data_IF_793885442788
#
_entry.id   IF_793885442788
#
_cell.length_a   1.000
_cell.length_b   1.000
_cell.length_c   1.000
_cell.angle_alpha   90.00
_cell.angle_beta   90.00
_cell.angle_gamma   90.00
#
_symmetry.space_group_name_H-M   'P 1'
#
loop_
_entity.id
_entity.type
_entity.pdbx_description
1 polymer ?
#
# COMPACT_ATOMS: atom_id res chain seq x y z
N UNK A 1 23.63 -69.69 27.71
CA UNK A 1 24.60 -70.12 26.09
C UNK A 1 24.11 -69.18 25.34
N UNK A 2 24.29 -67.76 25.94
CA UNK A 2 23.66 -66.63 24.76
C UNK A 2 24.80 -66.08 23.76
N UNK A 3 24.34 -66.20 22.33
CA UNK A 3 25.30 -66.02 21.25
C UNK A 3 25.19 -64.72 21.06
N UNK A 4 25.78 -64.09 21.88
CA UNK A 4 25.91 -62.48 20.91
C UNK A 4 26.63 -62.48 19.13
N UNK A 5 25.61 -62.02 18.88
CA UNK A 5 26.06 -61.46 17.32
C UNK A 5 26.55 -60.47 17.24
N UNK A 6 27.64 -59.81 17.17
CA UNK A 6 28.25 -58.71 17.44
C UNK A 6 28.41 -58.19 15.56
N UNK A 7 27.16 -57.21 15.00
CA UNK A 7 27.00 -56.67 13.99
C UNK A 7 28.14 -55.87 13.92
N UNK A 8 28.83 -56.06 12.62
CA UNK A 8 29.94 -54.92 12.09
C UNK A 8 29.63 -53.86 11.86
N UNK A 9 30.03 -53.16 12.71
CA UNK A 9 29.58 -51.83 13.25
C UNK A 9 30.32 -51.13 11.49
N UNK A 10 29.12 -50.92 10.23
CA UNK A 10 29.40 -50.30 8.96
C UNK A 10 29.89 -49.02 9.25
N UNK A 11 31.10 -48.59 8.66
CA UNK A 11 31.64 -46.99 9.02
C UNK A 11 30.43 -46.23 8.41
N UNK A 12 29.83 -45.02 8.44
CA UNK A 12 28.82 -44.32 7.70
C UNK A 12 29.46 -44.27 6.16
N UNK A 13 28.66 -44.71 5.69
CA UNK A 13 29.37 -44.38 4.14
C UNK A 13 29.50 -42.91 3.79
N UNK A 14 30.39 -42.30 3.90
CA UNK A 14 31.52 -41.16 3.13
C UNK A 14 30.92 -40.59 1.88
N UNK A 15 30.37 -41.75 1.05
CA UNK A 15 30.07 -41.62 -0.25
C UNK A 15 28.83 -40.56 -0.17
N UNK A 16 28.45 -40.22 0.88
CA UNK A 16 26.71 -39.88 0.88
C UNK A 16 27.04 -37.74 1.32
N UNK A 17 28.63 -37.85 1.46
CA UNK A 17 29.37 -36.03 1.30
C UNK A 17 29.27 -36.00 -0.44
N UNK A 18 27.29 -35.34 -0.56
CA UNK A 18 26.97 -34.62 -1.83
C UNK A 18 28.14 -33.67 -2.27
N UNK A 19 28.77 -33.99 -3.46
CA UNK A 19 29.32 -33.24 -3.91
C UNK A 19 28.48 -31.74 -4.03
N UNK A 20 29.45 -30.63 -3.56
CA UNK A 20 28.91 -29.19 -3.51
C UNK A 20 28.36 -29.04 -5.22
N UNK A 21 27.72 -28.88 -5.47
CA UNK A 21 27.08 -28.62 -7.06
C UNK A 21 27.60 -27.03 -6.99
N UNK A 22 28.52 -26.81 -7.53
CA UNK A 22 29.36 -25.48 -7.44
C UNK A 22 28.70 -25.00 -8.97
N UNK A 23 28.39 -25.56 -10.26
CA UNK A 23 27.30 -25.19 -11.01
C UNK A 23 26.24 -24.77 -10.98
N UNK A 24 25.17 -24.95 -9.74
CA UNK A 24 23.76 -24.70 -9.19
C UNK A 24 24.49 -23.37 -8.51
N UNK A 25 25.18 -23.52 -7.45
CA UNK A 25 25.80 -22.00 -6.93
C UNK A 25 25.99 -21.11 -7.94
N UNK A 26 26.95 -21.48 -8.81
CA UNK A 26 26.98 -20.03 -9.72
C UNK A 26 25.75 -19.69 -10.70
N UNK A 27 25.26 -20.77 -10.93
CA UNK A 27 23.81 -20.34 -12.10
C UNK A 27 22.62 -19.58 -10.46
N UNK A 28 22.87 -20.31 -9.60
CA UNK A 28 22.19 -19.26 -8.71
C UNK A 28 22.01 -17.81 -8.26
N UNK A 29 23.66 -17.58 -8.35
CA UNK A 29 23.98 -16.08 -8.10
C UNK A 29 23.81 -15.81 -9.33
N UNK A 30 24.26 -16.34 -10.73
CA UNK A 30 23.68 -15.32 -12.08
C UNK A 30 22.78 -15.10 -11.87
N UNK A 31 21.43 -15.59 -11.96
CA UNK A 31 20.14 -15.40 -11.94
C UNK A 31 19.59 -14.57 -10.47
N UNK A 32 20.05 -14.56 -9.47
CA UNK A 32 19.82 -13.91 -8.66
C UNK A 32 20.66 -12.35 -8.79
N UNK A 33 21.45 -12.35 -9.76
CA UNK A 33 21.86 -11.11 -9.79
C UNK A 33 21.35 -9.86 -10.98
N UNK A 34 21.06 -11.21 -12.62
CA UNK A 34 20.33 -10.82 -13.44
C UNK A 34 18.66 -10.23 -12.92
N UNK A 35 18.34 -11.02 -11.81
CA UNK A 35 16.84 -10.77 -11.54
C UNK A 35 17.10 -9.21 -10.50
N UNK A 36 18.20 -9.17 -10.12
CA UNK A 36 18.21 -7.75 -9.07
C UNK A 36 18.33 -6.65 -10.27
N UNK A 37 19.32 -6.87 -11.19
CA UNK A 37 19.80 -5.75 -12.24
C UNK A 37 17.78 -5.52 -13.08
N UNK A 38 17.38 -6.58 -13.50
CA UNK A 38 16.18 -6.42 -14.44
C UNK A 38 15.16 -5.62 -13.48
N UNK A 39 14.70 -6.03 -12.03
CA UNK A 39 13.99 -5.31 -11.15
C UNK A 39 14.47 -3.90 -10.63
N UNK A 40 16.03 -3.60 -10.69
CA UNK A 40 16.71 -2.25 -10.69
C UNK A 40 16.53 -1.61 -11.70
N UNK A 41 16.47 -1.86 -12.62
CA UNK A 41 16.61 -1.35 -14.34
C UNK A 41 14.33 -0.39 -14.50
N UNK A 42 13.99 -1.62 -14.16
CA UNK A 42 12.31 -1.75 -14.25
C UNK A 42 11.94 -0.31 -13.23
N UNK A 43 12.46 -0.69 -11.98
CA UNK A 43 12.27 0.53 -10.92
C UNK A 43 12.69 1.79 -11.37
N UNK A 44 14.10 1.61 -11.87
CA UNK A 44 14.43 3.07 -12.57
C UNK A 44 13.95 3.82 -13.51
N UNK A 45 13.31 2.83 -14.37
CA UNK A 45 13.02 3.50 -15.47
C UNK A 45 10.69 4.09 -15.12
N UNK A 46 10.34 3.41 -14.22
CA UNK A 46 9.10 3.46 -13.54
C UNK A 46 8.87 4.96 -12.65
N UNK A 47 10.42 4.66 -12.30
CA UNK A 47 10.25 5.91 -11.00
C UNK A 47 10.58 7.38 -12.00
N UNK A 48 11.59 7.45 -13.07
CA UNK A 48 11.76 8.52 -13.87
C UNK A 48 10.70 9.03 -14.64
N UNK A 49 9.93 7.74 -15.49
CA UNK A 49 8.32 8.43 -15.81
C UNK A 49 7.45 8.68 -14.60
N UNK A 50 7.34 8.67 -13.97
CA UNK A 50 6.20 9.40 -12.68
C UNK A 50 6.83 10.11 -12.21
N UNK A 51 8.41 10.63 -12.07
CA UNK A 51 9.29 11.74 -11.62
C UNK A 51 8.77 12.83 -13.21
N UNK A 52 9.01 12.75 -14.35
CA UNK A 52 9.25 13.64 -15.48
C UNK A 52 7.21 13.59 -16.01
N UNK A 53 6.68 13.18 -15.36
CA UNK A 53 4.89 13.99 -15.22
C UNK A 53 4.10 13.73 -16.08
N UNK A 54 3.57 12.80 -16.29
CA UNK A 54 3.22 11.93 -17.78
C UNK A 54 2.47 13.29 -18.26
N UNK A 55 2.77 13.33 -19.58
CA UNK A 55 2.31 14.59 -20.15
C UNK A 55 1.10 14.16 -21.01
N UNK A 56 0.24 13.42 -20.47
CA UNK A 56 -1.18 13.10 -20.78
C UNK A 56 -2.57 13.65 -20.44
N UNK A 57 -1.62 14.95 -19.68
CA UNK A 57 -2.76 15.69 -19.45
C UNK A 57 -2.70 17.17 -19.52
N UNK A 58 -2.10 17.59 -20.71
CA UNK A 58 -1.65 18.66 -21.30
C UNK A 58 -2.85 19.29 -21.78
N UNK A 59 -4.34 20.20 -20.96
CA UNK A 59 -4.92 20.34 -21.62
C UNK A 59 -4.91 22.25 -21.60
N UNK A 60 -4.81 23.18 -22.69
CA UNK A 60 -3.75 24.39 -22.84
C UNK A 60 -4.93 25.27 -22.25
N UNK A 61 -5.97 25.28 -21.28
CA UNK A 61 -6.58 26.80 -21.26
C UNK A 61 -6.20 27.54 -20.14
N UNK A 62 -5.29 27.10 -19.37
CA UNK A 62 -4.74 28.38 -17.95
C UNK A 62 -3.22 28.35 -17.99
N UNK A 63 -3.18 28.86 -18.93
CA UNK A 63 -1.52 28.99 -19.25
C UNK A 63 -0.49 30.30 -18.41
N UNK A 64 -1.54 31.00 -18.18
CA UNK A 64 -0.81 32.49 -17.14
C UNK A 64 -0.52 32.41 -16.08
N UNK A 65 -1.22 31.71 -15.03
CA UNK A 65 -1.35 31.60 -13.54
C UNK A 65 -0.39 31.02 -12.78
N UNK A 66 0.78 29.97 -13.37
CA UNK A 66 1.07 29.16 -12.63
C UNK A 66 2.44 28.87 -12.70
N UNK A 67 3.85 29.72 -13.38
CA UNK A 67 4.81 28.90 -13.31
C UNK A 67 5.88 28.70 -11.43
N UNK A 68 5.49 29.82 -10.41
CA UNK A 68 6.02 29.37 -9.46
C UNK A 68 5.49 28.17 -8.42
N UNK A 69 3.87 28.34 -8.98
CA UNK A 69 3.43 26.49 -7.88
C UNK A 69 3.76 25.75 -8.46
N UNK A 70 3.69 25.67 -9.74
CA UNK A 70 4.30 23.93 -10.69
C UNK A 70 5.57 24.06 -10.35
N UNK A 71 6.34 24.71 -10.25
CA UNK A 71 8.01 24.31 -9.79
C UNK A 71 8.46 23.72 -8.38
N UNK A 72 7.40 24.24 -7.37
CA UNK A 72 7.63 23.44 -6.12
C UNK A 72 7.12 22.35 -6.08
N UNK A 73 5.79 22.22 -6.81
CA UNK A 73 4.96 20.57 -7.21
C UNK A 73 5.56 19.97 -8.15
N UNK A 74 6.66 20.15 -8.82
CA UNK A 74 7.21 19.34 -9.26
C UNK A 74 8.33 18.82 -8.31
N UNK A 75 8.99 19.87 -7.91
CA UNK A 75 10.16 19.23 -6.88
C UNK A 75 9.53 18.22 -5.78
N UNK A 76 8.93 18.65 -5.49
CA UNK A 76 7.77 17.86 -4.31
C UNK A 76 7.62 15.94 -5.11
N UNK A 77 7.42 16.20 -6.36
CA UNK A 77 6.95 15.20 -7.20
C UNK A 77 8.45 14.15 -7.12
N UNK A 78 9.34 14.95 -7.87
CA UNK A 78 10.59 13.86 -7.83
C UNK A 78 11.25 13.66 -6.73
N UNK A 79 11.20 14.35 -5.63
CA UNK A 79 11.60 13.71 -4.33
C UNK A 79 11.20 12.93 -4.03
N UNK A 80 10.14 12.64 -3.93
CA UNK A 80 8.72 11.70 -3.52
C UNK A 80 9.10 10.51 -4.32
N UNK A 81 8.95 10.40 -5.64
CA UNK A 81 9.49 9.49 -6.47
C UNK A 81 10.81 8.93 -6.28
N UNK A 82 11.93 9.85 -6.30
CA UNK A 82 12.79 8.90 -5.72
C UNK A 82 13.20 8.59 -4.59
N UNK A 83 12.63 8.73 -3.28
CA UNK A 83 12.16 7.97 -1.89
C UNK A 83 11.52 6.86 -2.12
N UNK A 84 10.32 6.81 -2.77
CA UNK A 84 10.08 5.55 -3.46
C UNK A 84 10.40 4.67 -3.74
N UNK A 85 10.94 5.11 -4.86
CA UNK A 85 11.93 4.08 -5.91
C UNK A 85 13.24 3.49 -5.12
N UNK A 86 13.65 4.91 -4.16
CA UNK A 86 14.91 3.86 -3.02
C UNK A 86 14.25 2.86 -2.54
N UNK A 87 13.31 2.77 -1.51
CA UNK A 87 12.39 1.75 -0.80
C UNK A 87 12.01 0.68 -1.33
N UNK A 88 11.68 0.89 -2.67
CA UNK A 88 11.24 -0.17 -3.20
C UNK A 88 12.34 -1.00 -4.25
N UNK A 89 13.41 -0.40 -4.02
CA UNK A 89 14.67 -1.00 -4.63
C UNK A 89 15.13 -1.64 -3.44
N UNK A 90 15.13 -1.03 -2.29
CA UNK A 90 15.72 -1.80 -0.82
C UNK A 90 15.40 -3.03 -0.56
N UNK A 91 13.62 -2.89 -0.55
CA UNK A 91 12.72 -3.98 -0.54
C UNK A 91 13.07 -5.33 -1.31
N UNK A 92 12.56 -4.88 -2.34
CA UNK A 92 12.74 -6.13 -3.66
C UNK A 92 14.60 -6.40 -3.51
N UNK A 93 15.23 -5.90 -3.33
CA UNK A 93 17.01 -6.24 -2.81
C UNK A 93 16.90 -7.14 -1.86
N UNK A 94 16.41 -6.87 -0.73
CA UNK A 94 16.36 -7.66 0.18
C UNK A 94 15.37 -9.02 -0.29
N UNK A 95 14.74 -9.32 -0.44
CA UNK A 95 13.35 -10.26 -1.22
C UNK A 95 14.28 -10.97 -1.91
N UNK A 96 15.06 -10.65 -3.21
CA UNK A 96 15.94 -11.15 -4.12
C UNK A 96 17.14 -11.73 -3.14
N UNK A 97 17.75 -11.13 -2.55
CA UNK A 97 18.73 -11.60 -1.46
C UNK A 97 18.38 -12.74 -0.43
N UNK A 98 17.50 -12.63 -0.07
CA UNK A 98 17.00 -13.70 0.88
C UNK A 98 16.73 -15.48 -0.16
N UNK A 99 16.16 -15.25 -0.83
CA UNK A 99 15.99 -16.07 -2.48
C UNK A 99 16.99 -16.39 -2.80
N UNK A 100 17.85 -15.99 -3.24
CA UNK A 100 19.14 -16.53 -4.07
C UNK A 100 20.06 -17.03 -2.83
N UNK A 101 20.50 -16.44 -1.59
CA UNK A 101 20.94 -17.39 -0.35
C UNK A 101 20.30 -18.75 -0.14
N UNK A 102 18.94 -18.66 -0.12
CA UNK A 102 18.51 -19.95 0.36
C UNK A 102 18.70 -20.90 -1.24
N UNK A 103 18.78 -20.54 -2.21
CA UNK A 103 19.39 -21.20 -3.50
C UNK A 103 20.19 -21.80 -3.48
N UNK A 104 21.84 -21.05 -3.08
CA UNK A 104 22.72 -21.10 -2.54
C UNK A 104 23.05 -22.38 -1.80
N UNK A 105 22.41 -21.75 -0.25
CA UNK A 105 22.71 -22.71 0.47
C UNK A 105 21.88 -24.30 0.05
N UNK A 106 21.02 -24.37 -0.67
CA UNK A 106 20.69 -25.45 -0.74
C UNK A 106 21.86 -26.60 -1.55
N UNK A 107 22.14 -25.50 -2.98
CA UNK A 107 23.33 -26.45 -4.09
C UNK A 107 24.43 -26.54 -3.36
N UNK A 108 24.70 -25.89 -1.62
CA UNK A 108 25.87 -26.20 -0.85
C UNK A 108 25.03 -27.46 -0.01
N UNK A 109 24.47 -28.28 -0.09
CA UNK A 109 24.07 -29.75 0.41
C UNK A 109 23.63 -28.91 2.05
N UNK A 110 23.66 -27.76 2.26
CA UNK A 110 22.53 -27.05 3.50
C UNK A 110 21.18 -27.61 3.41
N UNK A 111 20.77 -28.18 4.67
CA UNK A 111 19.36 -28.16 5.20
C UNK A 111 18.50 -26.67 5.24
N UNK A 112 18.11 -26.18 4.22
CA UNK A 112 17.31 -24.96 4.33
C UNK A 112 15.93 -25.06 4.99
N UNK A 113 15.26 -26.51 5.59
CA UNK A 113 13.91 -26.37 5.70
C UNK A 113 14.08 -25.09 7.32
N UNK A 114 15.02 -25.35 8.10
CA UNK A 114 14.67 -24.10 9.00
C UNK A 114 14.49 -22.95 8.88
N UNK A 115 14.89 -22.65 7.98
CA UNK A 115 15.16 -21.16 7.55
C UNK A 115 13.77 -20.66 6.75
N UNK A 116 13.52 -21.91 5.77
CA UNK A 116 12.32 -21.86 5.55
C UNK A 116 11.03 -21.37 5.92
N UNK A 117 11.15 -22.32 7.16
CA UNK A 117 10.46 -22.23 8.43
C UNK A 117 10.15 -20.72 9.07
N UNK A 118 11.49 -20.42 9.31
CA UNK A 118 11.68 -18.91 10.08
C UNK A 118 10.83 -17.69 8.71
N UNK A 119 11.26 -17.46 7.31
CA UNK A 119 11.10 -16.93 6.70
C UNK A 119 9.40 -17.33 6.57
N UNK A 120 8.98 -18.32 6.61
CA UNK A 120 7.53 -18.74 6.35
C UNK A 120 6.57 -17.64 7.99
N UNK A 121 7.23 -18.05 9.61
CA UNK A 121 6.50 -17.20 10.21
C UNK A 121 7.03 -15.71 9.65
N UNK A 122 7.95 -15.73 9.81
CA UNK A 122 7.91 -13.96 9.59
C UNK A 122 7.32 -13.36 8.28
N UNK A 123 6.67 -14.47 7.41
CA UNK A 123 5.75 -13.93 6.18
C UNK A 123 4.82 -13.65 6.86
N UNK A 124 3.99 -14.50 7.71
CA UNK A 124 2.81 -14.24 8.28
C UNK A 124 2.57 -13.21 9.00
N UNK A 125 3.87 -13.34 10.70
CA UNK A 125 3.54 -11.92 11.23
C UNK A 125 3.67 -10.35 9.87
N UNK A 126 4.40 -10.49 9.47
CA UNK A 126 4.04 -9.17 7.91
C UNK A 126 2.97 -8.77 7.24
N UNK A 127 2.46 -10.21 7.10
CA UNK A 127 0.83 -10.01 6.61
C UNK A 127 -0.50 -9.92 7.51
N UNK A 128 -0.13 -9.91 9.07
CA UNK A 128 -1.57 -9.61 9.57
C UNK A 128 -0.88 -8.47 10.00
N UNK A 129 0.34 -7.37 10.04
CA UNK A 129 0.65 -5.92 9.69
C UNK A 129 0.38 -5.30 8.78
N UNK A 130 0.52 -5.78 7.82
CA UNK A 130 -0.08 -5.19 6.38
C UNK A 130 -1.52 -5.34 6.27
N UNK A 131 -2.34 -6.13 6.67
CA UNK A 131 -3.88 -6.78 6.84
C UNK A 131 -4.81 -5.43 6.40
N UNK A 132 -4.68 -4.35 7.37
CA UNK A 132 -5.11 -2.79 6.74
C UNK A 132 -4.89 -2.10 5.85
N UNK A 133 -3.50 -2.02 4.92
CA UNK A 133 -3.15 -1.53 3.72
C UNK A 133 -3.83 -2.42 2.78
N UNK A 134 -4.19 -4.04 2.79
CA UNK A 134 -4.45 -4.55 1.30
C UNK A 134 -6.09 -4.09 1.83
N UNK A 135 -6.86 -3.85 2.75
CA UNK A 135 -7.84 -3.88 3.43
C UNK A 135 -8.62 -2.49 2.38
N UNK A 136 -7.89 -1.47 2.95
CA UNK A 136 -8.02 0.30 1.63
C UNK A 136 -7.62 0.23 0.46
N UNK A 137 -6.83 -0.99 -0.15
CA UNK A 137 -6.23 -1.30 -1.50
C UNK A 137 -7.29 -1.50 -2.16
N UNK A 138 -8.40 -2.71 -1.67
CA UNK A 138 -9.35 -3.56 -2.27
C UNK A 138 -10.13 -2.47 -1.97
N UNK A 139 -10.92 -2.10 -1.12
CA UNK A 139 -11.59 -1.08 -1.11
C UNK A 139 -11.81 -0.03 -2.06
N UNK A 140 -10.58 0.55 -2.04
CA UNK A 140 -10.79 2.01 -3.26
C UNK A 140 -10.95 1.45 -4.58
N UNK A 141 -11.02 0.23 -4.73
CA UNK A 141 -10.64 -0.63 -6.22
C UNK A 141 -12.22 -0.72 -6.43
N UNK A 142 -12.99 -1.62 -5.03
CA UNK A 142 -14.44 -2.01 -5.06
C UNK A 142 -15.45 -0.52 -5.56
N UNK A 143 -14.58 0.71 -4.61
CA UNK A 143 -15.35 1.95 -5.09
C UNK A 143 -15.37 2.39 -6.24
N UNK A 144 -14.45 2.10 -7.02
CA UNK A 144 -14.23 2.67 -8.27
C UNK A 144 -14.87 2.02 -9.15
N UNK A 145 -14.94 0.28 -9.60
CA UNK A 145 -15.78 -0.76 -10.28
C UNK A 145 -17.07 -0.66 -10.33
N UNK A 146 -17.46 -0.45 -8.25
CA UNK A 146 -18.92 -0.41 -8.65
C UNK A 146 -19.88 1.12 -8.64
N UNK A 147 -18.78 2.12 -9.02
CA UNK A 147 -19.31 3.18 -8.78
C UNK A 147 -20.31 3.55 -8.18
N UNK A 148 -19.66 3.32 -6.51
CA UNK A 148 -20.59 3.92 -5.42
C UNK A 148 -20.35 5.73 -5.50
N UNK A 149 -19.55 6.28 -5.70
CA UNK A 149 -19.12 7.72 -5.32
C UNK A 149 -17.69 8.14 -6.41
N UNK A 150 -18.13 9.37 -6.94
CA UNK A 150 -17.24 9.85 -7.91
C UNK A 150 -16.61 11.05 -7.47
N UNK A 151 -15.39 11.87 -7.94
CA UNK A 151 -15.38 12.75 -7.76
C UNK A 151 -15.99 14.12 -8.17
N UNK A 152 -16.27 15.06 -6.80
CA UNK A 152 -17.34 16.28 -6.91
C UNK A 152 -18.82 15.78 -6.38
N UNK A 153 -18.78 14.17 -6.29
CA UNK A 153 -20.02 13.88 -5.29
C UNK A 153 -19.89 14.46 -3.57
N UNK A 154 -21.47 14.31 -3.47
CA UNK A 154 -21.54 15.36 -1.97
C UNK A 154 -21.82 13.49 -1.27
N UNK A 155 -20.78 13.15 -0.49
CA UNK A 155 -21.19 12.06 0.29
C UNK A 155 -21.18 11.92 1.56
N UNK A 156 -21.93 11.06 2.90
CA UNK A 156 -22.28 10.85 3.74
C UNK A 156 -21.57 9.56 4.51
N UNK A 157 -20.58 9.77 5.35
CA UNK A 157 -20.06 8.59 5.51
C UNK A 157 -20.25 8.48 7.20
N UNK A 158 -19.93 8.03 8.73
CA UNK A 158 -19.93 7.78 9.71
C UNK A 158 -19.16 9.21 10.73
N UNK A 159 -17.90 9.81 9.76
CA UNK A 159 -17.26 10.62 10.21
C UNK A 159 -17.56 12.14 9.35
N UNK A 160 -18.02 11.91 8.64
CA UNK A 160 -18.12 13.27 7.78
C UNK A 160 -19.18 13.39 6.31
N UNK A 161 -19.71 14.57 6.48
CA UNK A 161 -20.72 14.92 5.07
C UNK A 161 -19.75 15.79 4.29
N UNK A 162 -19.33 15.64 3.30
CA UNK A 162 -19.07 16.63 2.07
C UNK A 162 -18.80 16.18 0.58
N UNK A 163 -18.09 16.73 0.16
CA UNK A 163 -17.72 16.77 -1.66
C UNK A 163 -16.41 15.93 -1.48
N UNK A 164 -16.51 15.00 -2.24
CA UNK A 164 -15.32 14.34 -2.52
C UNK A 164 -14.47 15.10 -3.63
N UNK A 165 -13.13 15.30 -3.16
CA UNK A 165 -12.02 16.17 -3.61
C UNK A 165 -11.02 15.70 -4.75
N UNK A 166 -11.27 14.52 -4.18
CA UNK A 166 -9.90 13.21 -4.99
C UNK A 166 -10.27 12.02 -4.34
N UNK A 167 -9.91 10.50 -5.19
CA UNK A 167 -10.01 9.42 -5.13
C UNK A 167 -8.55 9.00 -5.37
N UNK A 168 -8.07 7.95 -4.61
CA UNK A 168 -6.96 7.40 -4.36
C UNK A 168 -6.96 5.85 -4.17
N UNK A 169 -6.07 4.96 -4.45
CA UNK A 169 -6.54 3.79 -4.06
C UNK A 169 -6.71 3.14 -2.74
N UNK A 170 -6.27 4.30 -1.84
CA UNK A 170 -6.06 3.59 -0.39
C UNK A 170 -6.71 4.77 0.57
N UNK A 171 -7.20 6.04 0.25
CA UNK A 171 -7.88 7.02 0.53
C UNK A 171 -8.41 7.84 -0.44
N UNK A 172 -9.66 8.39 0.44
CA UNK A 172 -10.55 9.62 -0.66
C UNK A 172 -10.55 10.88 0.64
N UNK A 173 -10.64 11.73 -0.28
CA UNK A 173 -9.94 12.99 0.44
C UNK A 173 -11.81 14.07 0.01
N UNK A 174 -11.98 14.36 1.22
CA UNK A 174 -13.29 14.69 1.20
C UNK A 174 -13.53 16.48 1.82
N UNK A 175 -14.10 16.86 1.61
CA UNK A 175 -14.02 18.49 1.49
C UNK A 175 -15.40 18.74 2.93
N UNK A 176 -15.56 19.07 3.84
CA UNK A 176 -16.61 19.97 4.30
C UNK A 176 -17.38 20.84 4.17
N UNK A 177 -18.66 21.33 4.91
CA UNK A 177 -19.22 21.99 4.53
C UNK A 177 -18.15 23.38 5.51
N UNK A 178 -17.39 23.59 6.38
CA UNK A 178 -16.96 24.36 6.83
C UNK A 178 -15.38 24.49 6.10
N UNK A 179 -15.07 23.87 4.93
CA UNK A 179 -13.98 24.09 4.86
C UNK A 179 -13.05 22.77 4.80
N UNK A 180 -12.92 21.93 5.89
CA UNK A 180 -11.87 21.09 6.83
C UNK A 180 -12.04 19.59 5.32
N UNK A 181 -10.58 19.64 5.18
CA UNK A 181 -10.43 18.23 3.96
C UNK A 181 -10.06 17.17 4.80
N UNK A 182 -10.77 16.05 4.79
CA UNK A 182 -11.22 14.63 5.47
C UNK A 182 -10.19 13.65 4.83
N UNK A 183 -9.13 13.14 5.15
CA UNK A 183 -8.33 11.74 4.60
C UNK A 183 -8.80 10.68 4.48
N UNK A 184 -10.21 10.35 4.34
CA UNK A 184 -10.79 8.55 5.00
C UNK A 184 -9.63 7.93 4.50
N UNK A 185 -9.37 6.84 5.09
CA UNK A 185 -8.57 5.69 4.63
C UNK A 185 -10.13 4.49 3.72
N UNK A 186 -9.91 4.12 2.63
CA UNK A 186 -11.06 3.44 1.99
C UNK A 186 -11.53 2.44 2.56
N UNK A 187 -11.02 1.63 3.02
CA UNK A 187 -11.26 0.51 4.15
C UNK A 187 -11.81 0.50 5.12
N UNK A 188 -11.83 2.08 5.52
CA UNK A 188 -12.12 1.99 6.82
C UNK A 188 -14.17 2.94 6.62
N UNK A 189 -14.22 3.13 5.99
CA UNK A 189 -15.38 3.61 5.26
C UNK A 189 -16.41 2.24 5.02
N UNK A 190 -16.98 2.18 6.56
CA UNK A 190 -18.31 0.87 6.36
C UNK A 190 -19.68 1.54 5.29
N UNK A 191 -20.07 2.17 5.44
CA UNK A 191 -21.28 3.10 4.82
C UNK A 191 -20.57 3.96 4.79
N UNK A 192 -21.54 4.37 3.16
CA UNK A 192 -21.00 5.46 2.41
C UNK A 192 -22.70 5.83 1.69
N UNK A 193 -23.51 6.75 2.23
CA UNK A 193 -24.47 7.67 1.61
C UNK A 193 -24.00 8.53 0.51
N UNK A 194 -24.29 8.28 -0.84
CA UNK A 194 -24.42 8.93 -1.73
C UNK A 194 -25.38 10.34 -2.28
N UNK A 195 -24.93 11.58 -2.17
CA UNK A 195 -26.31 12.58 -2.24
C UNK A 195 -26.78 12.48 -3.10
N UNK A 196 -25.86 13.19 -3.90
CA UNK A 196 -25.83 13.07 -5.72
C UNK A 196 -26.22 12.01 -6.18
N UNK A 197 -26.33 11.19 -6.06
CA UNK A 197 -26.89 9.98 -6.77
C UNK A 197 -28.45 9.57 -5.67
N UNK A 198 -29.37 9.67 -6.84
CA UNK A 198 -30.86 9.72 -6.17
C UNK A 198 -31.22 10.98 -5.90
N UNK A 199 -32.88 10.67 -5.59
CA UNK A 199 -33.52 11.49 -4.94
C UNK A 199 -33.49 12.42 -3.07
N UNK A 200 -31.80 12.86 -3.11
CA UNK A 200 -31.65 13.35 -1.60
C UNK A 200 -32.54 14.60 -1.62
N UNK A 201 -33.30 14.61 -0.20
CA UNK A 201 -33.85 15.75 0.07
C UNK A 201 -33.67 16.21 2.00
N UNK A 202 -32.79 17.41 1.50
CA UNK A 202 -32.12 17.73 3.18
C UNK A 202 -33.42 18.11 3.96
N UNK A 203 -33.32 17.21 5.16
CA UNK A 203 -34.11 17.82 6.17
C UNK A 203 -34.76 19.20 6.35
N UNK A 204 -35.67 19.53 6.58
CA UNK A 204 -36.07 20.48 6.57
C UNK A 204 -35.88 21.53 7.64
N UNK A 205 -34.84 22.02 7.97
CA UNK A 205 -34.76 22.74 9.21
C UNK A 205 -35.66 23.76 9.69
N UNK A 206 -36.81 22.74 10.46
CA UNK A 206 -37.94 23.91 11.76
C UNK A 206 -37.01 25.14 12.20
N UNK A 207 -37.55 26.07 12.10
CA UNK A 207 -37.16 27.29 12.52
C UNK A 207 -37.11 26.84 14.10
N UNK A 208 -35.70 27.19 14.55
CA UNK A 208 -36.00 26.96 16.04
C UNK A 208 -36.73 28.06 16.55
N UNK A 209 -38.32 27.84 16.99
CA UNK A 209 -38.76 28.96 17.96
C UNK A 209 -38.03 29.72 19.05
N UNK A 210 -38.40 31.04 17.52
CA UNK A 210 -38.07 32.30 18.51
C UNK A 210 -39.49 32.64 19.15
N UNK A 211 -39.61 31.59 20.20
CA UNK A 211 -40.64 31.60 20.97
C UNK A 211 -40.33 32.06 22.55
N UNK A 212 -40.08 33.49 22.89
CA UNK A 212 -40.25 33.60 24.17
C UNK A 212 -38.73 34.18 24.55
N UNK A 213 -38.53 35.64 24.12
CA UNK A 213 -38.25 36.62 25.16
C UNK A 213 -39.43 37.16 25.35
N UNK A 214 -40.64 37.29 25.31
CA UNK A 214 -41.00 38.08 26.90
C UNK A 214 -40.26 38.86 27.90
N UNK A 215 -40.17 40.27 27.85
CA UNK A 215 -39.53 41.05 28.50
C UNK A 215 -40.62 41.04 29.97
N UNK A 216 -40.56 40.50 30.50
CA UNK A 216 -40.89 40.72 32.36
C UNK A 216 -40.91 41.97 32.36
N UNK A 217 -42.09 42.53 32.33
CA UNK A 217 -42.25 44.14 32.50
C UNK A 217 -42.15 44.29 34.13
N UNK A 218 -41.16 44.74 35.13
CA UNK A 218 -41.14 44.83 36.35
C UNK A 218 -42.23 46.32 36.48
N UNK A 219 -43.70 45.86 36.98
CA UNK A 219 -44.36 46.66 37.66
C UNK A 219 -43.82 47.05 39.13
N UNK A 220 -43.56 47.85 39.37
CA UNK A 220 -42.92 48.35 40.51
C UNK A 220 -43.75 48.72 41.82
N UNK A 221 -43.59 48.45 43.32
CA UNK A 221 -44.20 49.70 44.00
C UNK A 221 -42.92 49.51 45.02
#
# INVERSE_FOLDING_TARGET
MFSMTTEPITPPDMSAMSEINVAGVLISLGVGITVWLVASFMISVITKRIAAGSTFFKKPYFRWAAPALRALDHERRVQRAHTIGALLRSVVGVLISVLTSVYVLKNLNVDVAPILTSVGILGIAIGFGAQQLIRDFLAGIFITIEDQYGIGDIIETSEVVGTVEAMNLRITRVRSEDGTIWYLRNGEILRVGNRSQGNYVPPVTQPEDEADSTPQQKAGE
#
